data_IF_217466911662
#
_entry.id   IF_217466911662
#
_cell.length_a   1.000
_cell.length_b   1.000
_cell.length_c   1.000
_cell.angle_alpha   90.00
_cell.angle_beta   90.00
_cell.angle_gamma   90.00
#
_symmetry.space_group_name_H-M   'P 1'
#
loop_
_entity.id
_entity.type
_entity.pdbx_description
1 polymer ?
#
# COMPACT_ATOMS: atom_id res chain seq x y z
N UNK A 1 1.11 12.69 -6.39
CA UNK A 1 0.57 10.89 -6.25
C UNK A 1 1.88 10.20 -5.03
N UNK A 2 0.72 9.49 -4.06
CA UNK A 2 1.20 8.85 -3.16
C UNK A 2 1.51 7.59 -3.71
N UNK A 3 2.28 6.71 -3.18
CA UNK A 3 2.52 5.50 -2.93
C UNK A 3 2.99 4.41 -1.84
N UNK A 4 2.67 3.08 -1.78
CA UNK A 4 3.73 2.70 -0.72
C UNK A 4 4.80 2.12 -1.38
N UNK A 5 6.17 2.07 -0.17
CA UNK A 5 7.22 1.92 -0.53
C UNK A 5 7.36 0.81 0.59
N UNK A 6 7.95 -0.41 -0.21
CA UNK A 6 8.31 -1.52 0.64
C UNK A 6 9.59 -1.26 1.24
N UNK A 7 9.50 -1.58 2.54
CA UNK A 7 10.62 -1.19 3.30
C UNK A 7 11.40 -2.61 3.62
N UNK A 8 12.14 -2.78 4.12
CA UNK A 8 12.75 -4.03 4.59
C UNK A 8 11.78 -4.62 6.03
N UNK A 9 12.52 -5.95 5.60
CA UNK A 9 11.26 -7.31 6.52
C UNK A 9 10.10 -7.09 6.39
N UNK A 10 9.25 -6.94 5.21
CA UNK A 10 8.31 -6.65 4.41
C UNK A 10 6.84 -5.46 4.99
N UNK A 11 7.62 -4.80 5.78
CA UNK A 11 6.87 -3.03 6.21
C UNK A 11 6.67 -2.50 4.84
N UNK A 12 6.06 -1.70 4.97
CA UNK A 12 5.53 -0.43 4.24
C UNK A 12 5.49 0.92 4.95
N UNK A 13 5.55 1.62 4.10
CA UNK A 13 5.85 2.99 4.53
C UNK A 13 4.59 3.73 3.34
N UNK A 14 4.00 5.66 3.89
CA UNK A 14 3.73 6.06 2.81
C UNK A 14 4.63 6.69 1.93
N UNK A 15 4.74 7.26 1.03
CA UNK A 15 5.46 8.06 0.25
C UNK A 15 4.82 9.61 0.59
N UNK A 16 5.76 10.48 0.61
CA UNK A 16 5.16 12.20 0.35
C UNK A 16 4.64 12.47 -1.24
N UNK A 17 3.75 13.32 -1.23
CA UNK A 17 3.20 13.73 -2.74
C UNK A 17 4.03 13.37 -3.75
N UNK A 18 3.94 12.86 -4.57
CA UNK A 18 5.17 13.03 -5.82
C UNK A 18 4.68 13.59 -7.10
N UNK A 19 5.21 14.76 -7.20
CA UNK A 19 4.78 15.82 -8.48
C UNK A 19 5.61 15.57 -9.70
N UNK A 20 6.76 14.99 -9.51
CA UNK A 20 7.44 14.44 -10.49
C UNK A 20 8.45 13.26 -10.22
N UNK A 21 8.81 12.58 -10.96
CA UNK A 21 10.26 11.29 -10.70
C UNK A 21 9.52 10.21 -10.38
N UNK A 22 8.77 10.13 -11.00
CA UNK A 22 7.46 9.14 -10.00
C UNK A 22 8.24 7.11 -10.56
N UNK A 23 8.47 6.43 -9.46
CA UNK A 23 9.26 5.49 -10.00
C UNK A 23 8.28 4.60 -10.30
N UNK A 24 8.72 3.30 -10.88
CA UNK A 24 7.88 2.48 -11.40
C UNK A 24 6.98 2.15 -10.46
N UNK A 25 5.86 1.62 -10.16
CA UNK A 25 5.39 1.06 -9.19
C UNK A 25 3.68 0.01 -9.92
N UNK A 26 3.33 -1.02 -9.15
CA UNK A 26 2.35 -1.93 -9.47
C UNK A 26 0.93 -1.25 -8.88
N UNK A 27 -0.17 -1.36 -9.54
CA UNK A 27 -1.55 -0.96 -9.27
C UNK A 27 -2.20 -2.00 -8.64
N UNK A 28 -2.86 -2.42 -6.97
CA UNK A 28 -3.17 -2.86 -6.82
C UNK A 28 -5.08 -2.77 -6.83
N UNK A 29 -5.83 -2.79 -7.74
CA UNK A 29 -7.03 -2.59 -8.34
C UNK A 29 -8.30 -3.28 -8.01
N UNK A 30 -8.57 -3.34 -6.69
CA UNK A 30 -9.73 -4.07 -6.58
C UNK A 30 -10.61 -3.54 -5.59
N UNK A 31 -12.20 -3.83 -5.22
CA UNK A 31 -12.70 -3.87 -4.08
C UNK A 31 -12.70 -4.52 -3.24
N UNK A 32 -12.27 -4.60 -1.47
CA UNK A 32 -11.76 -5.24 -1.11
C UNK A 32 -12.75 -5.96 0.21
N UNK A 33 -14.29 -6.23 -0.31
CA UNK A 33 -14.81 -6.91 0.56
C UNK A 33 -16.10 -6.01 1.16
N UNK A 34 -16.77 -5.97 2.37
CA UNK A 34 -17.11 -4.88 3.03
C UNK A 34 -16.42 -3.47 3.08
N UNK A 35 -16.98 -2.69 3.17
CA UNK A 35 -16.50 -1.25 3.53
C UNK A 35 -15.82 -0.91 4.55
N UNK A 36 -15.37 -1.73 5.58
CA UNK A 36 -15.23 -1.52 6.47
C UNK A 36 -13.79 -2.68 7.05
N UNK A 37 -13.33 -3.72 6.19
CA UNK A 37 -12.42 -4.33 5.71
C UNK A 37 -11.20 -3.84 4.80
N UNK A 38 -12.02 -2.57 4.54
CA UNK A 38 -10.49 -1.64 3.67
C UNK A 38 -9.50 -0.87 4.31
N UNK A 39 -8.40 -1.15 4.45
CA UNK A 39 -7.38 -0.12 4.92
C UNK A 39 -7.61 1.21 3.95
N UNK A 40 -7.45 2.51 4.99
CA UNK A 40 -7.57 3.63 4.32
C UNK A 40 -6.34 4.13 4.66
N UNK A 41 -6.37 5.63 3.74
CA UNK A 41 -5.08 6.76 4.11
C UNK A 41 -4.79 6.75 5.69
N UNK A 42 -5.82 7.04 6.18
CA UNK A 42 -5.85 7.18 7.97
C UNK A 42 -5.54 6.10 8.88
N UNK A 43 -5.77 4.94 8.55
CA UNK A 43 -5.75 3.38 9.14
C UNK A 43 -3.95 3.01 9.04
N UNK A 44 -3.41 3.71 7.74
CA UNK A 44 -2.08 3.63 7.69
C UNK A 44 -1.26 4.97 7.94
N UNK A 45 -1.22 6.13 8.76
CA UNK A 45 -1.13 6.87 9.13
C UNK A 45 -0.98 6.84 10.45
N UNK A 46 -1.77 5.46 10.91
CA UNK A 46 -2.03 5.46 12.42
C UNK A 46 -1.47 4.23 12.99
N UNK A 47 -1.44 3.56 14.42
CA UNK A 47 -0.32 2.45 14.67
C UNK A 47 -2.02 0.79 14.72
N UNK A 48 -2.70 1.57 14.23
CA UNK A 48 -3.80 0.59 14.10
C UNK A 48 -3.92 0.24 12.38
N UNK A 49 -2.82 0.15 12.03
CA UNK A 49 -2.51 -0.82 10.75
C UNK A 49 -2.91 -1.76 10.84
N UNK A 50 -1.87 -2.41 11.45
CA UNK A 50 -2.17 -3.91 11.88
C UNK A 50 -3.13 -4.59 12.50
N UNK A 51 -3.79 -4.22 13.04
CA UNK A 51 -5.03 -4.28 13.37
C UNK A 51 -6.47 -4.67 12.33
N UNK A 52 -6.57 -4.14 10.91
CA UNK A 52 -7.47 -4.08 10.04
C UNK A 52 -7.29 -5.08 9.43
N UNK A 53 -8.24 -6.11 8.68
CA UNK A 53 -8.45 -7.06 8.28
C UNK A 53 -7.84 -7.37 6.71
N UNK A 54 -7.96 -6.05 6.37
CA UNK A 54 -7.19 -5.47 5.05
C UNK A 54 -5.79 -5.40 4.90
N UNK A 55 -5.27 -5.55 6.16
CA UNK A 55 -3.52 -5.52 6.36
C UNK A 55 -2.63 -6.52 5.47
N UNK A 56 -3.56 -7.88 5.71
CA UNK A 56 -2.19 -8.63 5.08
C UNK A 56 -2.33 -8.67 3.83
N UNK A 57 -3.59 -8.37 2.90
CA UNK A 57 -3.63 -7.95 1.68
C UNK A 57 -2.16 -6.86 1.06
N UNK A 58 -2.39 -5.74 1.95
CA UNK A 58 -1.33 -4.81 1.66
C UNK A 58 0.26 -5.50 1.51
N UNK A 59 0.52 -6.18 2.64
CA UNK A 59 1.61 -7.20 2.72
C UNK A 59 1.81 -8.43 1.71
N UNK A 60 0.70 -9.10 0.93
CA UNK A 60 0.70 -10.06 -0.25
C UNK A 60 0.76 -9.07 -1.55
N UNK A 61 1.03 -7.68 -1.48
CA UNK A 61 0.86 -6.65 -2.49
C UNK A 61 2.23 -6.57 -2.57
N UNK A 62 2.76 -6.00 -1.37
CA UNK A 62 4.03 -5.44 -1.36
C UNK A 62 5.06 -6.58 -1.58
N UNK A 63 4.61 -7.92 -1.51
CA UNK A 63 5.64 -9.41 -1.40
C UNK A 63 5.38 -9.48 -3.20
N UNK A 64 4.21 -9.48 -3.46
CA UNK A 64 4.19 -9.93 -4.89
C UNK A 64 4.90 -8.61 -6.00
N UNK A 65 4.86 -6.89 -5.76
CA UNK A 65 5.73 -6.07 -6.36
C UNK A 65 7.26 -6.59 -6.04
N UNK A 66 7.42 -7.16 -4.74
CA UNK A 66 9.13 -7.39 -4.15
C UNK A 66 9.63 -8.86 -5.32
N UNK A 67 8.61 -9.51 -5.47
CA UNK A 67 8.98 -10.50 -6.61
C UNK A 67 9.20 -10.10 -7.97
N UNK A 68 8.22 -9.16 -8.50
CA UNK A 68 8.08 -8.61 -10.09
C UNK A 68 9.28 -7.65 -9.76
N UNK A 69 10.01 -7.15 -9.11
CA UNK A 69 11.58 -6.22 -8.55
C UNK A 69 11.08 -4.52 -8.71
N UNK A 70 9.75 -4.61 -8.46
CA UNK A 70 9.60 -3.81 -8.20
C UNK A 70 9.30 -3.11 -6.35
N UNK A 71 10.13 -1.96 -5.88
CA UNK A 71 10.24 -1.48 -4.80
C UNK A 71 8.60 -0.56 -4.14
N UNK A 72 7.86 -0.57 -5.12
CA UNK A 72 6.45 0.50 -4.79
C UNK A 72 5.16 -0.36 -5.49
N UNK A 73 4.14 0.53 -4.65
CA UNK A 73 2.76 0.12 -4.91
C UNK A 73 2.06 0.86 -5.02
N UNK A 74 0.66 1.06 -5.05
CA UNK A 74 -0.61 1.61 -4.86
C UNK A 74 -1.58 0.86 -4.56
N UNK A 75 -2.19 1.47 -3.40
CA UNK A 75 -3.67 0.75 -3.17
C UNK A 75 -4.22 1.99 -3.28
N UNK A 76 -5.85 1.72 -4.15
CA UNK A 76 -6.82 2.93 -4.53
C UNK A 76 -7.56 2.96 -3.10
N UNK A 77 -7.44 2.57 -2.27
CA UNK A 77 -8.27 3.26 -0.88
C UNK A 77 -7.17 3.90 0.08
N UNK A 78 -5.85 3.43 -0.10
CA UNK A 78 -4.91 4.14 0.59
C UNK A 78 -4.06 5.22 -0.10
N UNK A 79 -4.04 5.52 -1.28
CA UNK A 79 -3.35 6.36 -2.32
C UNK A 79 -4.31 7.62 -2.86
N UNK A 80 -4.42 8.05 -2.26
CA UNK A 80 -6.24 9.43 -2.75
C UNK A 80 -4.52 10.83 -2.78
#
# INVERSE_FOLDING_TARGET
IRLLELESHGEFSLTKDLIDNIPSYEILSHTWGEGDEEVTFKDLTEDSRRSRAGYSKIQLCGEQAARDGLQHFRVDTCCI
#
